data_IF_195732022379
#
_entry.id   IF_195732022379
#
_cell.length_a   1.000
_cell.length_b   1.000
_cell.length_c   1.000
_cell.angle_alpha   90.00
_cell.angle_beta   90.00
_cell.angle_gamma   90.00
#
_symmetry.space_group_name_H-M   'P 1'
#
loop_
_entity.id
_entity.type
_entity.pdbx_description
1 polymer ?
#
# COMPACT_ATOMS: atom_id res chain seq x y z
N UNK A 1 15.96 10.46 -1.46
CA UNK A 1 14.94 9.21 -0.45
C UNK A 1 14.10 8.35 -1.60
N UNK A 2 14.79 8.21 -2.60
CA UNK A 2 14.27 6.79 -3.63
C UNK A 2 14.35 5.53 -3.22
N UNK A 3 15.18 4.98 -2.36
CA UNK A 3 15.70 3.41 -2.05
C UNK A 3 13.98 3.56 -0.81
N UNK A 4 13.61 4.88 0.44
CA UNK A 4 12.57 4.28 0.79
C UNK A 4 11.36 4.66 -0.01
N UNK A 5 10.66 5.36 -1.11
CA UNK A 5 9.67 5.27 -2.21
C UNK A 5 9.37 3.66 -2.31
N UNK A 6 10.72 3.16 -2.92
CA UNK A 6 10.77 1.81 -4.06
C UNK A 6 10.27 0.44 -2.74
N UNK A 7 10.61 0.77 -1.36
CA UNK A 7 10.25 0.19 -0.06
C UNK A 7 8.64 0.42 0.38
N UNK A 8 8.48 1.36 0.67
CA UNK A 8 7.19 1.38 0.95
C UNK A 8 6.13 0.68 -0.54
N UNK A 9 6.38 1.28 -1.52
CA UNK A 9 5.42 0.58 -2.94
C UNK A 9 5.70 -0.83 -2.95
N UNK A 10 7.22 -1.47 -2.58
CA UNK A 10 6.88 -3.09 -2.02
C UNK A 10 5.97 -3.79 -1.46
N UNK A 11 6.26 -2.97 -0.28
CA UNK A 11 5.40 -3.29 1.28
C UNK A 11 3.84 -3.36 0.68
N UNK A 12 3.53 -2.24 -0.12
CA UNK A 12 2.07 -2.18 -0.83
C UNK A 12 1.84 -3.53 -1.82
N UNK A 13 2.59 -3.67 -2.44
CA UNK A 13 2.38 -4.60 -3.10
C UNK A 13 2.19 -6.08 -2.72
N UNK A 14 3.36 -6.52 -1.70
CA UNK A 14 3.12 -7.34 -0.94
C UNK A 14 2.09 -7.71 0.07
N UNK A 15 1.40 -6.64 0.35
CA UNK A 15 0.45 -6.72 0.94
C UNK A 15 -1.12 -6.50 0.47
N UNK A 16 -1.08 -6.37 -1.12
CA UNK A 16 -1.94 -6.93 -2.17
C UNK A 16 -1.90 -8.31 -2.42
N UNK A 17 -0.92 -8.61 -2.55
CA UNK A 17 -0.61 -10.24 -2.61
C UNK A 17 -1.12 -11.16 -1.18
N UNK A 18 -0.76 -10.61 -0.43
CA UNK A 18 -1.12 -11.27 0.93
C UNK A 18 -3.13 -11.47 1.48
N UNK A 19 -3.37 -10.48 0.96
CA UNK A 19 -4.78 -10.03 0.87
C UNK A 19 -5.45 -10.98 -0.17
N UNK A 20 -5.10 -11.37 -1.25
CA UNK A 20 -5.72 -12.11 -1.96
C UNK A 20 -5.27 -13.53 -1.75
N UNK A 21 -4.51 -13.90 -0.87
CA UNK A 21 -4.19 -15.39 -0.29
C UNK A 21 -4.75 -15.71 0.73
N UNK A 22 -4.77 -14.49 1.90
CA UNK A 22 -5.83 -14.67 3.05
C UNK A 22 -7.67 -14.89 2.24
N UNK A 23 -7.19 -14.07 1.76
CA UNK A 23 -9.06 -14.25 1.10
C UNK A 23 -9.47 -16.05 0.03
N UNK A 24 -8.33 -16.96 0.01
CA UNK A 24 -8.36 -17.82 -0.92
C UNK A 24 -8.49 -19.27 0.24
N UNK A 25 -7.44 -18.50 1.06
CA UNK A 25 -7.45 -19.98 2.06
C UNK A 25 -8.48 -19.50 3.52
N UNK A 26 -9.51 -18.60 3.00
CA UNK A 26 -10.80 -17.99 4.05
C UNK A 26 -10.58 -17.31 5.52
N UNK A 27 -9.50 -17.06 5.51
CA UNK A 27 -8.78 -16.22 6.77
C UNK A 27 -9.66 -15.04 6.68
N UNK A 28 -9.81 -14.43 5.97
CA UNK A 28 -10.47 -12.79 5.39
C UNK A 28 -12.05 -13.32 4.40
N UNK A 29 -13.50 -12.70 4.43
CA UNK A 29 -14.31 -12.80 3.77
C UNK A 29 -13.86 -12.24 2.41
N UNK A 30 -14.20 -12.76 0.82
CA UNK A 30 -14.00 -12.19 -0.24
C UNK A 30 -14.52 -10.52 -0.54
N UNK A 31 -15.31 -10.34 0.59
CA UNK A 31 -16.06 -8.84 0.53
C UNK A 31 -14.65 -7.78 1.49
N UNK A 32 -14.31 -8.57 2.33
CA UNK A 32 -13.39 -7.82 3.06
C UNK A 32 -11.85 -7.79 2.07
N UNK A 33 -11.57 -9.16 1.88
CA UNK A 33 -10.68 -8.81 1.02
C UNK A 33 -10.81 -7.48 -0.30
N UNK A 34 -11.69 -7.78 -0.77
CA UNK A 34 -11.95 -6.91 -1.91
C UNK A 34 -11.94 -5.01 -1.19
N UNK A 35 -12.67 -4.98 -0.01
CA UNK A 35 -12.39 -3.46 0.40
C UNK A 35 -11.00 -3.28 1.21
N UNK A 36 -9.87 -4.31 1.38
CA UNK A 36 -8.53 -4.11 1.99
C UNK A 36 -7.58 -3.87 0.19
N UNK A 37 -7.92 -4.61 -0.57
CA UNK A 37 -7.53 -4.39 -1.82
C UNK A 37 -7.73 -3.39 -2.21
N UNK A 38 -8.89 -2.68 -2.11
CA UNK A 38 -9.36 -0.81 -2.86
C UNK A 38 -8.94 -0.21 -2.06
N UNK A 39 -8.52 0.00 -0.59
CA UNK A 39 -7.37 0.69 0.57
C UNK A 39 -6.18 1.03 -0.62
N UNK A 40 -5.42 -0.51 -0.33
CA UNK A 40 -4.02 -0.60 -1.05
C UNK A 40 -4.29 0.37 -2.31
N UNK A 41 -5.11 -0.13 -3.38
CA UNK A 41 -4.84 0.53 -4.77
C UNK A 41 -4.93 2.07 -4.38
N UNK A 42 -6.03 2.82 -3.38
CA UNK A 42 -5.40 4.19 -3.11
C UNK A 42 -4.57 4.63 -2.80
N UNK A 43 -3.78 3.68 -1.96
CA UNK A 43 -2.48 4.16 -0.95
C UNK A 43 -1.22 4.17 -2.37
N UNK A 44 -1.08 3.04 -3.63
CA UNK A 44 -0.17 3.36 -4.70
C UNK A 44 -0.75 4.78 -5.39
N UNK A 45 -1.89 4.26 -5.69
CA UNK A 45 -2.45 5.70 -6.27
C UNK A 45 -1.84 6.95 -6.13
N UNK A 46 -2.52 7.25 -4.84
CA UNK A 46 -1.61 8.36 -3.87
C UNK A 46 -0.27 8.60 -3.50
N UNK A 47 0.88 7.58 -3.50
CA UNK A 47 1.80 7.16 -2.86
C UNK A 47 3.22 8.30 -2.75
N UNK A 48 3.02 9.02 -3.89
CA UNK A 48 3.78 10.29 -3.81
C UNK A 48 3.27 11.48 -3.04
N UNK A 49 1.79 11.53 -2.93
CA UNK A 49 1.03 12.35 -1.72
C UNK A 49 1.43 12.00 -0.83
N UNK A 50 0.97 11.37 -0.46
CA UNK A 50 1.39 9.87 0.97
C UNK A 50 2.75 10.49 1.44
N UNK A 51 3.98 10.24 0.33
CA UNK A 51 5.39 10.22 0.82
C UNK A 51 5.49 11.59 0.88
N UNK A 52 5.27 12.65 0.53
CA UNK A 52 5.05 13.77 0.58
C UNK A 52 4.94 14.47 1.99
N UNK A 53 3.40 13.81 2.55
CA UNK A 53 2.71 14.12 3.81
C UNK A 53 3.44 13.07 4.98
N UNK A 54 3.91 12.55 4.88
CA UNK A 54 4.37 11.14 5.81
C UNK A 54 5.79 11.57 6.16
N UNK A 55 6.65 12.14 5.29
CA UNK A 55 8.32 12.08 5.27
C UNK A 55 8.27 13.81 5.47
N UNK A 56 7.29 14.86 5.60
CA UNK A 56 7.65 16.09 5.30
C UNK A 56 7.42 16.43 3.61
N UNK A 57 6.94 17.71 3.62
CA UNK A 57 7.46 18.74 2.61
C UNK A 57 8.96 18.19 1.73
N UNK A 58 9.12 17.59 1.36
CA UNK A 58 10.78 17.61 0.62
C UNK A 58 11.61 19.36 1.30
N UNK A 59 12.21 18.66 2.07
CA UNK A 59 12.75 20.00 3.47
C UNK A 59 13.51 20.36 1.99
N UNK A 60 13.55 22.02 1.94
CA UNK A 60 14.37 22.84 0.73
C UNK A 60 15.62 22.70 1.42
N UNK A 61 16.59 21.90 0.66
CA UNK A 61 17.58 22.07 0.55
C UNK A 61 18.07 21.55 -0.89
#
# INVERSE_FOLDING_TARGET
MKLLSEYVGLNLWLLAISIVFFSYDGTITPVEGTILLFLVAVCIINLSKIMNYLFGAKNNS
#
